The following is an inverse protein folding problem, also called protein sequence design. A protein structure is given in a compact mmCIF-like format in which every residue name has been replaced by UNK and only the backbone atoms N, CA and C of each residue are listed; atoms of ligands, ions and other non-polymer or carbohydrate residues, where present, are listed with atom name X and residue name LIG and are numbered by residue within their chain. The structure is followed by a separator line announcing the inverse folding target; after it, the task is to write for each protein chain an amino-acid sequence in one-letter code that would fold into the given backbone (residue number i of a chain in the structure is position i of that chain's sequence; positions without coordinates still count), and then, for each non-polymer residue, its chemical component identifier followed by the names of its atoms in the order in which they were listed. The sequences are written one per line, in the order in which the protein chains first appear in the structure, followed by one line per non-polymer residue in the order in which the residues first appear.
data_IF_270972807098
#
_entry.id   IF_270972807098
#
_cell.length_a   1.000
_cell.length_b   1.000
_cell.length_c   1.000
_cell.angle_alpha   90.00
_cell.angle_beta   90.00
_cell.angle_gamma   90.00
#
_symmetry.space_group_name_H-M   'P 1'
#
loop_
_entity.id
_entity.type
_entity.pdbx_description
1 polymer ?
#
# COMPACT_ATOMS: atom_id res chain seq x y z
N UNK A 1 18.99 -28.68 -8.11
CA UNK A 1 17.54 -27.94 -8.55
C UNK A 1 17.66 -26.73 -7.95
N UNK A 2 18.18 -25.59 -8.20
CA UNK A 2 18.17 -24.83 -6.99
C UNK A 2 17.86 -23.11 -8.25
N UNK A 3 16.79 -23.01 -8.10
CA UNK A 3 16.17 -21.62 -8.73
C UNK A 3 14.52 -21.22 -7.12
N UNK A 4 15.02 -21.54 -6.45
CA UNK A 4 13.58 -20.77 -5.64
C UNK A 4 13.57 -19.27 -5.85
N UNK A 5 12.75 -18.93 -6.91
CA UNK A 5 12.72 -17.44 -7.26
C UNK A 5 11.82 -17.27 -6.27
N UNK A 6 12.38 -16.79 -5.29
CA UNK A 6 11.71 -15.94 -3.93
C UNK A 6 11.08 -15.23 -4.81
N UNK A 7 10.13 -15.09 -5.47
CA UNK A 7 9.43 -13.56 -5.96
C UNK A 7 9.14 -12.93 -4.84
N UNK A 8 9.77 -11.86 -4.96
CA UNK A 8 9.73 -10.40 -4.11
C UNK A 8 8.31 -10.50 -3.87
N UNK A 9 7.39 -10.63 -2.44
CA UNK A 9 6.46 -10.05 -2.02
C UNK A 9 6.54 -8.54 -1.29
N UNK A 10 5.54 -7.69 -1.80
CA UNK A 10 5.25 -6.57 -0.77
C UNK A 10 5.36 -7.03 0.32
N UNK A 11 6.30 -6.65 1.53
CA UNK A 11 6.14 -6.12 2.62
C UNK A 11 4.16 -5.82 3.37
N UNK A 12 4.01 -4.89 2.26
CA UNK A 12 2.75 -4.33 3.06
C UNK A 12 1.87 -5.41 2.61
N UNK A 13 1.46 -5.71 1.15
CA UNK A 13 0.61 -6.54 0.30
C UNK A 13 0.45 -7.50 0.28
N UNK A 14 1.51 -7.80 0.57
CA UNK A 14 2.35 -9.52 0.40
C UNK A 14 2.30 -9.80 -1.08
N UNK A 15 1.73 -9.06 -1.75
CA UNK A 15 1.32 -9.47 -3.54
C UNK A 15 2.77 -9.44 -3.97
N UNK A 16 2.51 -9.52 -5.72
CA UNK A 16 4.12 -9.60 -6.35
C UNK A 16 4.28 -7.99 -6.36
N UNK A 17 5.70 -8.64 -6.39
CA UNK A 17 6.58 -7.06 -6.31
C UNK A 17 7.20 -7.00 -8.29
N UNK A 18 7.65 -5.84 -8.47
CA UNK A 18 8.01 -5.74 -10.26
C UNK A 18 9.04 -4.68 -10.28
N UNK A 19 10.49 -4.85 -11.09
CA UNK A 19 11.51 -4.12 -10.63
C UNK A 19 11.00 -2.90 -11.47
N UNK A 20 11.40 -1.71 -10.56
CA UNK A 20 10.95 -0.27 -11.75
C UNK A 20 12.19 -0.16 -12.39
N UNK A 21 12.45 0.60 -13.09
CA UNK A 21 13.27 1.00 -14.41
C UNK A 21 14.37 1.31 -13.60
N UNK A 22 14.77 2.11 -12.69
CA UNK A 22 15.65 2.73 -11.68
C UNK A 22 15.94 1.42 -10.47
N UNK A 23 15.71 0.14 -10.72
CA UNK A 23 16.16 -0.90 -10.41
C UNK A 23 15.81 -1.26 -8.46
N UNK A 24 15.13 -0.57 -8.35
CA UNK A 24 14.16 -0.56 -6.76
C UNK A 24 12.79 -1.32 -7.60
N UNK A 25 12.47 -2.26 -6.36
CA UNK A 25 11.21 -3.22 -6.37
C UNK A 25 10.10 -2.56 -5.57
N UNK A 26 9.05 -2.61 -6.58
CA UNK A 26 7.89 -2.19 -6.20
C UNK A 26 6.52 -3.15 -5.85
N UNK A 27 5.70 -3.35 -5.69
CA UNK A 27 4.73 -3.99 -5.67
C UNK A 27 3.81 -3.73 -6.56
N UNK A 28 3.73 -4.67 -7.29
CA UNK A 28 2.28 -4.61 -8.75
C UNK A 28 1.20 -4.14 -8.12
N UNK A 29 0.83 -4.82 -7.09
CA UNK A 29 -0.39 -4.37 -6.55
C UNK A 29 -0.25 -2.82 -6.31
N UNK A 30 -1.40 -1.73 -6.50
CA UNK A 30 -1.38 -0.43 -6.56
C UNK A 30 -1.17 -0.02 -5.04
N UNK A 31 -1.48 -0.96 -4.16
CA UNK A 31 -0.94 -0.49 -2.57
C UNK A 31 0.10 -0.09 -2.42
N UNK A 32 1.46 -0.97 -2.88
CA UNK A 32 2.43 -0.50 -1.94
C UNK A 32 3.38 0.65 -3.55
N UNK A 33 2.92 0.83 -4.50
CA UNK A 33 3.07 1.78 -5.66
C UNK A 33 2.12 3.16 -5.73
N UNK A 34 1.76 3.39 -4.67
CA UNK A 34 0.71 4.27 -4.98
C UNK A 34 1.34 4.94 -3.27
N UNK A 35 2.12 6.64 -3.47
CA UNK A 35 2.53 6.96 -2.12
C UNK A 35 1.35 7.93 -1.81
N UNK A 36 0.20 6.63 -1.04
CA UNK A 36 -0.96 7.18 0.19
C UNK A 36 -0.23 8.02 1.54
N UNK A 37 0.95 8.76 1.49
CA UNK A 37 1.03 9.70 2.31
C UNK A 37 0.88 11.32 2.00
N UNK A 38 0.31 11.12 0.66
CA UNK A 38 -0.58 12.43 0.50
C UNK A 38 -2.03 11.97 0.44
N UNK A 39 -2.66 11.20 0.97
CA UNK A 39 -4.22 10.65 1.44
C UNK A 39 -4.33 11.81 2.76
N UNK A 40 -5.67 12.35 2.32
CA UNK A 40 -5.78 13.31 3.43
C UNK A 40 -7.23 12.58 4.75
N UNK A 41 -7.02 12.61 5.85
CA UNK A 41 -8.25 11.90 6.50
C UNK A 41 -8.91 12.50 6.47
N UNK A 42 -10.21 12.06 6.35
CA UNK A 42 -11.54 12.45 6.09
C UNK A 42 -12.04 13.38 7.58
N UNK A 43 -11.51 13.04 8.53
CA UNK A 43 -11.65 13.70 9.85
C UNK A 43 -11.00 14.83 10.67
N UNK A 44 -9.71 14.68 10.00
CA UNK A 44 -8.80 15.48 10.87
C UNK A 44 -7.72 16.15 9.58
N UNK A 45 -8.31 15.74 7.97
CA UNK A 45 -7.47 16.39 7.54
C UNK A 45 -5.76 16.04 6.92
N UNK A 46 -5.11 15.34 8.25
CA UNK A 46 -3.90 14.81 8.33
C UNK A 46 -3.34 13.63 7.23
N UNK A 47 -2.47 14.37 6.31
CA UNK A 47 -1.80 13.24 5.75
C UNK A 47 -0.97 12.24 5.83
N UNK A 48 -1.34 11.25 5.27
CA UNK A 48 -0.61 9.70 5.41
C UNK A 48 -1.12 9.22 6.11
N UNK A 49 -1.97 8.78 6.36
CA UNK A 49 -2.69 7.26 6.79
C UNK A 49 -1.75 6.46 6.83
N UNK A 50 -2.12 5.61 7.64
CA UNK A 50 -1.39 4.46 7.64
C UNK A 50 -2.38 3.53 6.69
N UNK A 51 -2.03 2.60 6.00
CA UNK A 51 -3.09 1.58 5.14
C UNK A 51 -2.84 0.20 6.31
N UNK A 52 -3.73 -0.03 6.98
CA UNK A 52 -4.07 -1.10 7.92
C UNK A 52 -4.29 -2.18 7.27
N UNK A 53 -5.33 -2.21 5.96
CA UNK A 53 -5.51 -3.27 5.25
C UNK A 53 -5.46 -3.02 3.72
N UNK A 54 -5.57 -3.95 2.72
CA UNK A 54 -6.28 -4.14 1.56
C UNK A 54 -6.85 -4.86 1.12
N UNK A 55 -8.33 -4.82 0.24
CA UNK A 55 -8.95 -5.61 -0.48
C UNK A 55 -8.16 -5.49 -1.72
N UNK A 56 -9.11 -6.64 -2.65
CA UNK A 56 -8.51 -6.59 -4.40
C UNK A 56 -9.24 -5.11 -4.95
N UNK A 57 -10.01 -4.42 -4.30
CA UNK A 57 -10.74 -3.12 -5.03
C UNK A 57 -10.60 -1.61 -3.68
N UNK A 58 -10.35 -1.94 -3.26
CA UNK A 58 -10.33 -1.05 -1.52
C UNK A 58 -9.22 -1.38 -0.47
N UNK A 59 -9.21 0.05 -0.19
CA UNK A 59 -8.03 -0.06 0.94
C UNK A 59 -8.36 0.50 2.28
N UNK A 60 -8.11 -0.05 3.31
CA UNK A 60 -8.35 0.29 5.13
C UNK A 60 -7.23 1.08 5.35
N UNK A 61 -7.73 2.94 5.45
CA UNK A 61 -7.12 3.92 6.44
C UNK A 61 -6.75 3.98 7.63
N UNK A 62 -5.53 3.87 8.59
CA UNK A 62 -5.84 4.38 9.87
C UNK A 62 -4.84 5.69 9.83
N UNK A 63 -5.93 6.99 10.25
CA UNK A 63 -4.99 8.06 10.79
C UNK A 63 -4.25 8.17 11.96
N UNK A 64 -2.92 8.36 12.28
CA UNK A 64 -2.37 8.24 13.39
C UNK A 64 -2.88 9.23 14.25
N UNK A 65 -3.35 10.44 13.70
CA UNK A 65 -3.39 11.60 14.73
C UNK A 65 -4.88 11.97 15.63
N UNK A 66 -5.88 11.08 14.71
CA UNK A 66 -7.06 10.91 15.34
C UNK A 66 -7.70 9.78 15.54
N UNK A 67 -7.02 8.58 15.34
CA UNK A 67 -6.88 7.08 15.09
C UNK A 67 -8.41 6.55 14.29
N UNK A 68 -8.71 7.70 13.49
CA UNK A 68 -9.88 7.39 12.63
C UNK A 68 -9.62 6.42 11.76
N UNK A 69 -10.52 5.49 11.48
CA UNK A 69 -10.39 4.02 10.21
C UNK A 69 -11.23 4.40 9.46
N UNK A 70 -11.17 4.13 8.01
CA UNK A 70 -11.69 4.43 6.78
C UNK A 70 -11.19 3.62 6.14
N UNK A 71 -12.36 2.71 4.73
CA UNK A 71 -12.03 2.56 3.70
C UNK A 71 -12.21 3.27 2.16
N UNK A 72 -11.47 3.27 1.63
CA UNK A 72 -12.17 3.93 0.08
C UNK A 72 -11.58 2.90 -0.96
N UNK A 73 -12.47 2.71 -2.23
CA UNK A 73 -12.17 1.74 -2.92
C UNK A 73 -11.27 2.59 -3.81
N UNK A 74 -10.57 1.36 -4.72
CA UNK A 74 -9.13 1.42 -5.77
C UNK A 74 -9.83 2.27 -7.09
N UNK A 75 -9.70 3.35 -6.99
CA UNK A 75 -10.01 4.08 -8.20
C UNK A 75 -9.25 3.68 -9.82
#
# INVERSE_FOLDING_TARGET
MDERRGQDRCPVCQGPMKQADNGTLRCRKSICAYNHRNEACPRCQHKGPEVSSAGTDSYTYSCTECMNKWTKVAS
#
